data_IF_718080456522
#
_entry.id   IF_718080456522
#
_cell.length_a   1.000
_cell.length_b   1.000
_cell.length_c   1.000
_cell.angle_alpha   90.00
_cell.angle_beta   90.00
_cell.angle_gamma   90.00
#
_symmetry.space_group_name_H-M   'P 1'
#
loop_
_entity.id
_entity.type
_entity.pdbx_description
1 polymer ?
#
# COMPACT_ATOMS: atom_id res chain seq x y z
N UNK A 1 5.36 -14.51 12.25
CA UNK A 1 5.76 -13.83 11.15
C UNK A 1 5.31 -12.26 11.23
N UNK A 2 6.31 -11.31 11.12
CA UNK A 2 5.26 -10.27 11.01
C UNK A 2 5.70 -9.24 9.53
N UNK A 3 4.43 -9.26 9.44
CA UNK A 3 3.48 -8.61 8.31
C UNK A 3 3.33 -7.43 7.72
N UNK A 4 3.64 -6.82 7.16
CA UNK A 4 3.70 -5.43 6.26
C UNK A 4 2.92 -5.63 5.42
N UNK A 5 1.37 -4.76 5.78
CA UNK A 5 0.69 -4.15 4.41
C UNK A 5 0.85 -2.80 4.48
N UNK A 6 1.09 -2.25 3.10
CA UNK A 6 1.40 -1.39 2.31
C UNK A 6 0.66 -0.71 1.54
N UNK A 7 -0.30 0.14 1.87
CA UNK A 7 -1.40 0.93 1.53
C UNK A 7 -1.68 2.23 1.43
N UNK A 8 -2.37 3.03 0.13
CA UNK A 8 -2.86 4.19 0.06
C UNK A 8 -3.07 4.72 1.69
N UNK A 9 -4.40 4.35 2.19
CA UNK A 9 -5.02 5.15 3.15
C UNK A 9 -6.03 3.51 3.47
N UNK A 10 -5.98 4.30 4.80
CA UNK A 10 -6.69 3.12 6.20
C UNK A 10 -8.23 3.31 6.01
N UNK A 11 -8.26 4.98 5.29
CA UNK A 11 -10.06 5.29 5.81
C UNK A 11 -11.12 4.68 5.21
N UNK A 12 -12.07 3.77 5.64
CA UNK A 12 -13.07 2.94 5.29
C UNK A 12 -14.05 3.71 4.05
N UNK A 13 -14.02 4.92 4.09
CA UNK A 13 -14.76 5.41 2.82
C UNK A 13 -13.68 5.32 1.75
N UNK A 14 -12.79 4.97 1.62
CA UNK A 14 -11.46 4.43 0.39
C UNK A 14 -11.87 2.98 -0.25
N UNK A 15 -12.93 1.91 0.45
CA UNK A 15 -14.26 1.30 -0.44
C UNK A 15 -12.62 -0.11 0.00
N UNK A 16 -13.19 -1.37 -0.42
CA UNK A 16 -12.49 -2.60 -0.55
C UNK A 16 -11.21 -3.04 -0.25
N UNK A 17 -10.32 -1.84 -0.51
CA UNK A 17 -8.80 -2.56 -0.66
C UNK A 17 -8.49 -2.60 1.07
N UNK A 18 -8.86 -1.53 1.81
CA UNK A 18 -8.82 -1.79 3.58
C UNK A 18 -9.56 -2.88 3.88
N UNK A 19 -10.99 -2.80 3.72
CA UNK A 19 -11.83 -3.99 3.94
C UNK A 19 -10.91 -5.10 3.97
N UNK A 20 -10.58 -5.30 2.92
CA UNK A 20 -10.08 -6.77 2.48
C UNK A 20 -8.43 -6.68 3.57
N UNK A 21 -7.89 -5.71 3.60
CA UNK A 21 -6.44 -5.71 4.77
C UNK A 21 -7.15 -6.05 6.56
N UNK A 22 -8.25 -5.45 6.29
CA UNK A 22 -8.18 -5.28 8.12
C UNK A 22 -8.91 -7.40 7.83
N UNK A 23 -9.88 -7.74 6.90
CA UNK A 23 -9.92 -8.98 7.39
C UNK A 23 -8.84 -10.36 7.47
N UNK A 24 -7.81 -9.59 6.38
CA UNK A 24 -7.37 -10.79 6.40
C UNK A 24 -6.15 -10.98 7.56
N UNK A 25 -5.64 -10.03 8.20
CA UNK A 25 -5.18 -9.44 9.40
C UNK A 25 -5.57 -9.97 10.35
N UNK A 26 -7.20 -10.03 10.33
CA UNK A 26 -7.54 -10.66 11.58
C UNK A 26 -7.11 -12.29 11.39
N UNK A 27 -7.95 -12.77 10.22
CA UNK A 27 -7.07 -14.48 9.84
C UNK A 27 -5.68 -14.64 10.55
N UNK A 28 -4.90 -13.78 10.01
CA UNK A 28 -3.40 -13.99 10.00
C UNK A 28 -3.43 -13.83 11.83
N UNK A 29 -3.60 -12.81 12.52
CA UNK A 29 -3.33 -12.64 14.02
C UNK A 29 -4.10 -13.60 14.61
N UNK A 30 -5.10 -14.33 14.37
CA UNK A 30 -5.60 -15.97 15.11
C UNK A 30 -4.38 -16.89 14.54
N UNK A 31 -3.81 -16.92 13.83
CA UNK A 31 -2.71 -17.53 13.23
C UNK A 31 -1.48 -17.20 14.04
N UNK A 32 -1.64 -16.24 14.67
CA UNK A 32 0.32 -15.94 15.49
C UNK A 32 0.64 -15.57 14.78
N UNK A 33 0.44 -14.62 13.71
CA UNK A 33 1.41 -13.61 13.23
C UNK A 33 1.02 -12.18 13.55
N UNK A 34 2.37 -11.47 13.66
CA UNK A 34 1.75 -9.79 13.80
C UNK A 34 1.57 -9.29 12.37
N UNK A 35 0.65 -8.00 12.40
CA UNK A 35 0.26 -7.32 10.97
C UNK A 35 0.75 -5.90 11.47
N UNK A 36 1.47 -5.12 10.70
CA UNK A 36 1.32 -4.02 10.60
C UNK A 36 0.87 -3.33 9.37
N UNK A 37 0.40 -1.84 9.16
CA UNK A 37 0.20 -1.36 8.13
C UNK A 37 1.09 0.20 7.92
N UNK A 38 1.50 0.06 6.56
CA UNK A 38 2.42 1.20 6.24
C UNK A 38 1.08 2.21 5.27
N UNK A 39 0.98 3.31 5.88
CA UNK A 39 -0.05 4.40 4.87
C UNK A 39 0.47 5.66 4.76
N UNK A 40 -0.21 6.19 3.50
CA UNK A 40 0.08 7.73 3.28
C UNK A 40 -1.13 8.66 3.71
N UNK A 41 -1.51 8.03 5.07
CA UNK A 41 -2.82 8.82 5.74
C UNK A 41 -1.59 9.50 6.70
N UNK A 42 -2.35 11.24 7.01
CA UNK A 42 -2.03 11.61 8.48
C UNK A 42 -1.95 11.24 9.53
N UNK A 43 -0.75 11.21 10.21
CA UNK A 43 -0.82 10.83 11.72
C UNK A 43 -2.01 10.69 12.29
N UNK A 44 -2.53 11.78 12.34
CA UNK A 44 -3.69 13.13 13.30
C UNK A 44 -4.61 12.44 12.64
N UNK A 45 -5.18 11.73 11.38
CA UNK A 45 -6.23 11.57 11.53
C UNK A 45 -7.24 10.47 12.00
N UNK A 46 -8.64 10.50 12.19
CA UNK A 46 -9.39 9.63 13.05
C UNK A 46 -9.18 8.22 12.67
N UNK A 47 -9.28 7.96 11.11
CA UNK A 47 -9.27 6.67 10.58
C UNK A 47 -8.00 5.91 11.05
N UNK A 48 -6.67 6.70 11.43
CA UNK A 48 -5.47 5.71 11.78
C UNK A 48 -5.33 5.87 13.29
N UNK A 49 -6.20 6.75 14.15
CA UNK A 49 -6.70 6.29 15.59
C UNK A 49 -7.43 5.39 15.84
N UNK A 50 -8.26 5.04 15.04
CA UNK A 50 -9.68 4.38 15.22
C UNK A 50 -9.19 2.60 14.79
N UNK A 51 -8.03 2.54 13.95
CA UNK A 51 -7.52 1.40 13.33
C UNK A 51 -7.14 0.24 14.37
N UNK A 52 -7.82 -0.60 14.20
CA UNK A 52 -7.60 -1.64 15.55
C UNK A 52 -6.06 -2.71 15.00
N UNK A 53 -5.27 -2.27 14.40
CA UNK A 53 -3.51 -2.20 14.06
C UNK A 53 -2.77 -0.99 14.05
N UNK A 54 -1.56 -1.58 14.32
CA UNK A 54 -0.73 -0.66 13.88
C UNK A 54 -0.20 -0.27 13.08
N UNK A 55 -0.80 1.29 12.94
CA UNK A 55 -0.54 2.06 11.62
C UNK A 55 0.79 3.01 11.44
N UNK A 56 1.79 2.78 10.54
CA UNK A 56 2.69 3.94 10.46
C UNK A 56 2.23 4.82 9.48
N UNK A 57 1.67 5.65 9.94
CA UNK A 57 1.14 6.90 8.91
C UNK A 57 1.90 7.81 8.23
N UNK A 58 2.93 7.86 7.15
CA UNK A 58 3.76 8.47 6.33
C UNK A 58 3.48 9.77 5.84
N UNK A 59 1.76 10.42 5.76
CA UNK A 59 1.24 11.42 5.26
C UNK A 59 1.37 12.92 5.79
N UNK A 60 0.10 13.48 5.44
CA UNK A 60 -0.61 13.22 4.62
C UNK A 60 0.51 12.88 2.94
N UNK A 61 0.13 12.17 2.16
CA UNK A 61 -0.14 12.30 0.72
C UNK A 61 0.06 13.17 -0.03
N UNK A 62 0.86 13.68 -0.73
CA UNK A 62 0.14 14.39 -1.78
C UNK A 62 -0.41 14.20 -2.62
N UNK A 63 -1.57 14.89 -3.39
CA UNK A 63 -2.69 15.01 -4.50
C UNK A 63 -3.20 13.83 -4.75
N UNK A 64 -3.36 13.16 -5.78
CA UNK A 64 -4.03 12.43 -6.30
C UNK A 64 -2.65 11.05 -6.64
N UNK A 65 -1.57 11.62 -6.60
CA UNK A 65 -0.54 10.17 -6.94
C UNK A 65 -0.28 9.90 -4.86
N UNK A 66 -0.44 10.77 -4.26
CA UNK A 66 -0.27 10.38 -3.32
C UNK A 66 1.46 10.38 -2.71
N UNK A 67 2.45 11.63 -3.18
CA UNK A 67 3.13 11.60 -2.78
C UNK A 67 4.01 11.53 -1.84
N UNK A 68 4.89 11.05 -0.61
CA UNK A 68 5.10 11.66 0.54
C UNK A 68 6.74 11.19 0.72
N UNK A 69 7.43 12.47 1.25
CA UNK A 69 9.03 12.08 1.21
C UNK A 69 9.32 11.21 2.03
N UNK A 70 7.77 10.90 3.73
CA UNK A 70 8.52 10.19 4.60
C UNK A 70 8.75 8.48 4.00
N UNK A 71 8.11 8.43 3.36
CA UNK A 71 7.46 6.59 2.91
C UNK A 71 9.06 5.84 2.80
N UNK A 72 9.12 6.40 1.50
CA UNK A 72 10.80 5.65 1.40
C UNK A 72 11.95 5.68 2.77
N UNK A 73 12.08 6.85 3.36
CA UNK A 73 13.13 6.88 4.12
C UNK A 73 12.26 5.45 5.39
N UNK A 74 11.43 5.76 5.91
CA UNK A 74 10.89 4.94 6.74
C UNK A 74 10.85 3.46 6.64
N UNK A 75 10.18 3.15 5.24
CA UNK A 75 10.55 1.89 5.06
C UNK A 75 11.99 1.41 4.45
N UNK A 76 12.88 2.07 4.45
CA UNK A 76 14.17 1.60 4.16
C UNK A 76 14.91 1.86 5.06
N UNK A 77 14.66 2.06 6.37
CA UNK A 77 15.15 1.88 8.06
C UNK A 77 14.79 0.59 8.55
N UNK A 78 13.12 0.73 8.01
CA UNK A 78 12.36 -0.54 9.01
C UNK A 78 12.41 -1.94 8.17
N UNK A 79 12.37 -2.18 7.10
CA UNK A 79 12.23 -2.99 6.13
C UNK A 79 12.66 -4.37 6.63
N UNK A 80 13.88 -4.45 7.37
CA UNK A 80 14.43 -5.86 7.97
C UNK A 80 13.35 -5.97 8.87
N UNK A 81 12.53 -5.38 9.77
CA UNK A 81 11.77 -5.54 10.90
C UNK A 81 10.47 -6.79 10.70
N UNK A 82 10.85 -7.10 9.09
CA UNK A 82 9.22 -7.48 8.29
C UNK A 82 9.97 -8.52 7.93
N UNK A 83 9.02 -9.86 8.38
CA UNK A 83 9.00 -11.24 7.23
C UNK A 83 8.72 -11.34 5.84
N UNK A 84 7.37 -10.26 5.82
CA UNK A 84 6.82 -10.42 4.24
C UNK A 84 5.68 -9.35 4.19
N UNK A 85 5.77 -8.16 3.09
CA UNK A 85 5.15 -7.21 2.28
C UNK A 85 4.48 -7.60 1.28
N UNK A 86 2.93 -6.86 1.75
CA UNK A 86 2.22 -7.40 0.84
C UNK A 86 1.70 -5.67 0.54
N UNK A 87 1.70 -5.31 -1.19
CA UNK A 87 1.43 -3.79 -1.30
C UNK A 87 -0.03 -4.10 -2.04
N UNK A 88 -0.66 -2.94 -2.26
CA UNK A 88 -2.24 -2.77 -2.19
C UNK A 88 -2.84 -1.82 -2.72
N UNK A 89 -3.31 -2.13 -3.95
CA UNK A 89 -3.27 -1.18 -5.09
C UNK A 89 -1.79 -0.76 -5.92
N UNK A 90 -2.05 -0.21 -6.89
CA UNK A 90 -1.21 0.31 -8.48
C UNK A 90 -1.08 1.49 -8.53
N UNK A 91 -0.63 1.75 -9.26
CA UNK A 91 -0.07 3.49 -10.20
C UNK A 91 -0.38 4.56 -8.96
N UNK A 92 0.13 4.69 -8.19
CA UNK A 92 0.22 5.43 -6.75
C UNK A 92 1.79 4.98 -6.38
N UNK A 93 2.47 6.60 -5.37
CA UNK A 93 3.31 6.37 -4.96
C UNK A 93 3.54 5.73 -4.14
N UNK A 94 2.73 4.88 -3.11
CA UNK A 94 2.80 4.13 -2.37
C UNK A 94 3.27 2.59 -2.77
N UNK A 95 2.86 1.99 -3.79
CA UNK A 95 3.59 0.96 -4.75
C UNK A 95 4.44 1.50 -5.21
N UNK A 96 4.73 2.46 -6.34
CA UNK A 96 5.89 3.20 -6.59
C UNK A 96 6.79 2.63 -5.58
N UNK A 97 7.00 3.67 -3.80
CA UNK A 97 7.86 3.25 -3.00
C UNK A 97 8.06 2.35 -3.07
N UNK A 98 7.67 1.74 -2.47
CA UNK A 98 7.52 0.00 -1.77
C UNK A 98 8.56 -1.25 -3.15
N UNK A 99 7.69 -1.36 -3.99
CA UNK A 99 8.46 -1.27 -5.11
C UNK A 99 10.49 -1.09 -5.43
N UNK A 100 9.87 0.54 -5.25
CA UNK A 100 11.78 0.47 -5.38
C UNK A 100 12.55 0.66 -3.89
N UNK A 101 12.15 0.77 -2.55
CA UNK A 101 12.43 0.06 -1.92
C UNK A 101 12.91 -1.24 -1.67
N UNK A 102 11.79 -1.95 -1.62
CA UNK A 102 12.19 -3.73 -1.59
C UNK A 102 13.18 -4.16 -2.78
N UNK A 103 12.69 -4.13 -3.79
CA UNK A 103 13.56 -4.36 -4.90
C UNK A 103 15.25 -4.19 -4.87
N UNK A 104 15.42 -2.88 -4.64
CA UNK A 104 16.68 -2.30 -3.92
C UNK A 104 17.58 -2.57 -2.74
N UNK A 105 16.64 -3.69 -1.52
CA UNK A 105 17.20 -4.64 -0.90
C UNK A 105 17.24 -6.21 -1.01
N UNK A 106 16.50 -6.65 -2.35
CA UNK A 106 16.24 -8.14 -2.61
C UNK A 106 15.00 -8.41 -1.98
N UNK A 107 14.11 -7.55 -1.67
CA UNK A 107 13.20 -8.21 -0.35
C UNK A 107 12.01 -9.04 -1.19
N UNK A 108 11.05 -10.08 -1.25
CA UNK A 108 9.96 -10.32 -1.92
C UNK A 108 8.56 -10.02 -1.16
N UNK A 109 7.94 -9.84 -1.93
CA UNK A 109 6.97 -8.81 -1.38
C UNK A 109 5.66 -9.34 -2.77
N UNK A 110 4.70 -9.26 -2.15
CA UNK A 110 3.36 -9.69 -2.93
C UNK A 110 2.90 -8.53 -3.15
N UNK A 111 2.01 -8.29 -4.29
CA UNK A 111 0.77 -7.19 -4.80
C UNK A 111 -0.32 -7.67 -5.30
N UNK A 112 -1.34 -6.96 -4.72
CA UNK A 112 -2.82 -6.73 -4.77
C UNK A 112 -2.67 -5.87 -5.75
N UNK A 113 -3.78 -6.23 -7.05
CA UNK A 113 -4.03 -5.41 -7.46
C UNK A 113 -5.50 -4.56 -7.56
N UNK A 114 -6.28 -5.42 -6.78
CA UNK A 114 -8.03 -4.80 -6.63
C UNK A 114 -8.41 -4.78 -7.34
N UNK A 115 -8.37 -5.37 -8.36
CA UNK A 115 -9.26 -4.89 -9.83
C UNK A 115 -8.68 -4.04 -10.57
N UNK A 116 -7.89 -3.38 -9.68
CA UNK A 116 -7.58 -2.15 -10.83
C UNK A 116 -6.94 -2.37 -12.22
N UNK A 117 -6.49 -3.81 -12.82
CA UNK A 117 -6.18 -4.28 -13.54
C UNK A 117 -7.28 -4.82 -14.56
N UNK A 118 -8.19 -4.78 -14.21
CA UNK A 118 -9.65 -5.22 -15.28
C UNK A 118 -9.23 -4.73 -16.09
N UNK A 119 -9.57 -6.00 -17.09
CA UNK A 119 -9.86 -4.75 -18.94
C UNK A 119 -11.05 -3.94 -19.06
N UNK A 120 -12.01 -4.39 -18.18
CA UNK A 120 -13.05 -2.92 -18.46
C UNK A 120 -12.67 -1.64 -17.94
N UNK A 121 -11.62 -1.39 -17.12
CA UNK A 121 -10.51 -0.01 -17.47
C UNK A 121 -10.23 0.37 -18.58
N UNK A 122 -9.50 -0.46 -19.57
CA UNK A 122 -9.44 -0.49 -20.85
C UNK A 122 -10.44 0.23 -21.68
N UNK A 123 -11.90 -0.71 -21.89
CA UNK A 123 -12.56 0.47 -22.16
C UNK A 123 -13.51 1.36 -21.77
N UNK A 124 -13.47 1.69 -20.77
CA UNK A 124 -14.43 2.77 -20.21
C UNK A 124 -13.23 3.92 -20.37
N UNK A 125 -12.15 3.67 -20.42
CA UNK A 125 -11.48 5.05 -20.01
C UNK A 125 -9.99 4.97 -21.01
N UNK A 126 -10.00 5.06 -21.79
CA UNK A 126 -8.77 4.31 -22.62
C UNK A 126 -7.47 5.02 -22.96
N UNK A 127 -7.92 6.86 -22.79
CA UNK A 127 -7.04 7.50 -22.54
C UNK A 127 -6.34 7.64 -21.27
N UNK A 128 -6.66 7.27 -19.93
CA UNK A 128 -6.54 7.07 -18.84
C UNK A 128 -5.61 5.64 -18.44
N UNK A 129 -6.17 4.43 -19.40
CA UNK A 129 -5.30 2.85 -19.38
C UNK A 129 -3.54 3.45 -20.55
N UNK A 130 -3.69 4.27 -21.58
CA UNK A 130 -2.47 4.71 -21.81
C UNK A 130 -1.58 5.48 -21.15
N UNK A 131 -1.79 6.53 -20.23
CA UNK A 131 -1.32 6.98 -19.16
C UNK A 131 -0.83 6.08 -17.90
N UNK A 132 -1.40 5.02 -17.90
CA UNK A 132 -0.88 3.86 -16.96
C UNK A 132 -0.07 2.73 -17.67
N UNK A 133 -0.36 2.97 -18.96
CA UNK A 133 0.62 1.60 -19.57
C UNK A 133 1.91 2.60 -19.79
N UNK A 134 2.39 3.60 -20.09
CA UNK A 134 3.15 4.24 -20.17
C UNK A 134 3.84 5.01 -18.66
N UNK A 135 3.44 4.49 -17.31
CA UNK A 135 4.16 4.96 -16.38
C UNK A 135 4.83 2.99 -15.90
N UNK A 136 4.12 2.42 -16.27
CA UNK A 136 4.24 0.59 -16.17
C UNK A 136 5.83 0.65 -16.11
N UNK A 137 6.64 0.97 -16.84
CA UNK A 137 8.14 0.37 -16.65
C UNK A 137 8.76 1.52 -15.58
N UNK A 138 8.42 2.13 -15.09
CA UNK A 138 9.10 2.55 -14.36
C UNK A 138 8.43 2.77 -12.88
N UNK A 139 7.34 2.29 -12.94
CA UNK A 139 6.79 2.42 -11.55
C UNK A 139 6.30 1.54 -10.71
N UNK A 140 6.43 0.06 -11.26
CA UNK A 140 6.16 -0.97 -10.78
C UNK A 140 6.85 -2.07 -11.53
#
# INVERSE_FOLDING_TARGET
MKILHIIRSVNPEGGGPIEGVLQLSSIKRAQGHSVDILSLDSPDCESVRACELTVHAMGPGLGLYGYSNKLKPWLDAHAQDYDAFIINGIWQYHSFAAHSVLKSKNLPYYLFTHGMMDPWFKYQYPLKHLKKWLYWPWGE
#
